data_IF_982732854419
#
_entry.id   IF_982732854419
#
_cell.length_a   1.000
_cell.length_b   1.000
_cell.length_c   1.000
_cell.angle_alpha   90.00
_cell.angle_beta   90.00
_cell.angle_gamma   90.00
#
_symmetry.space_group_name_H-M   'P 1'
#
loop_
_entity.id
_entity.type
_entity.pdbx_description
1 polymer ?
#
# COMPACT_ATOMS: atom_id res chain seq x y z
N UNK A 1 3.22 44.92 22.64
CA UNK A 1 4.42 44.56 21.36
C UNK A 1 4.83 45.35 20.60
N UNK A 2 4.46 46.81 20.11
CA UNK A 2 5.21 47.68 19.98
C UNK A 2 6.48 47.85 20.87
N UNK A 3 6.40 48.34 22.01
CA UNK A 3 7.33 48.57 23.28
C UNK A 3 8.78 47.77 23.03
N UNK A 4 8.06 46.52 23.17
CA UNK A 4 9.68 45.29 22.80
C UNK A 4 10.52 45.67 21.28
N UNK A 5 9.61 45.72 20.67
CA UNK A 5 10.33 45.60 19.18
C UNK A 5 11.00 46.99 18.92
N UNK A 6 10.69 48.26 19.81
CA UNK A 6 11.44 49.26 19.64
C UNK A 6 12.81 49.28 20.74
N UNK A 7 12.56 48.88 21.62
CA UNK A 7 13.76 48.39 22.62
C UNK A 7 14.91 47.36 21.88
N UNK A 8 14.68 46.34 21.06
CA UNK A 8 15.57 45.79 20.27
C UNK A 8 16.29 46.73 19.46
N UNK A 9 15.36 47.30 18.11
CA UNK A 9 15.71 47.91 17.59
C UNK A 9 16.97 48.93 18.10
N UNK A 10 16.78 49.56 19.24
CA UNK A 10 17.69 50.45 19.96
C UNK A 10 19.03 50.11 20.67
N UNK A 11 18.83 49.04 20.81
CA UNK A 11 19.86 48.28 21.36
C UNK A 11 20.50 47.53 20.35
N UNK A 12 19.73 47.15 18.85
CA UNK A 12 20.88 46.91 18.12
C UNK A 12 21.27 47.69 17.13
N UNK A 13 20.78 49.26 17.64
CA UNK A 13 21.58 50.52 16.97
C UNK A 13 23.18 50.55 17.22
N UNK A 14 23.63 50.06 18.69
CA UNK A 14 24.46 50.41 19.93
C UNK A 14 25.69 49.50 19.08
N UNK A 15 25.05 48.49 18.60
CA UNK A 15 26.51 47.30 18.17
C UNK A 15 27.54 47.36 17.13
N UNK A 16 28.19 47.30 17.46
CA UNK A 16 29.54 47.19 16.06
C UNK A 16 28.69 46.69 15.03
N UNK A 17 29.85 46.83 14.10
CA UNK A 17 29.15 46.36 12.62
C UNK A 17 29.63 45.12 13.30
N UNK A 18 30.96 44.20 13.58
CA UNK A 18 30.86 42.80 13.94
C UNK A 18 29.63 42.38 14.60
N UNK A 19 29.57 42.38 15.45
CA UNK A 19 28.43 42.27 15.83
C UNK A 19 26.58 42.32 15.05
N UNK A 20 26.60 43.02 14.34
CA UNK A 20 25.60 43.41 13.35
C UNK A 20 25.64 41.92 12.39
N UNK A 21 26.95 41.92 11.86
CA UNK A 21 26.91 40.71 10.69
C UNK A 21 26.96 39.54 11.18
N UNK A 22 27.20 39.44 12.95
CA UNK A 22 26.90 38.29 13.71
C UNK A 22 25.54 37.87 13.66
N UNK A 23 24.87 38.49 13.88
CA UNK A 23 23.51 38.71 14.06
C UNK A 23 22.81 38.42 13.07
N UNK A 24 22.99 38.93 12.01
CA UNK A 24 23.00 39.11 10.56
C UNK A 24 23.05 37.40 10.08
N UNK A 25 23.94 37.01 10.55
CA UNK A 25 24.33 35.79 9.65
C UNK A 25 23.42 34.50 10.28
N UNK A 26 23.51 34.48 11.98
CA UNK A 26 22.42 33.71 13.04
C UNK A 26 20.94 33.93 12.16
N UNK A 27 20.23 34.90 12.30
CA UNK A 27 18.44 35.54 11.48
C UNK A 27 18.71 34.73 10.21
N UNK A 28 19.57 34.96 9.52
CA UNK A 28 19.83 33.76 8.13
C UNK A 28 19.87 32.19 8.44
N UNK A 29 20.76 31.71 9.38
CA UNK A 29 21.47 30.56 8.98
C UNK A 29 20.42 29.74 10.23
N UNK A 30 19.64 29.97 11.17
CA UNK A 30 18.91 29.11 12.14
C UNK A 30 17.56 29.37 11.09
N UNK A 31 17.16 30.10 10.66
CA UNK A 31 15.40 29.70 9.59
C UNK A 31 16.28 28.96 8.60
N UNK A 32 16.89 28.86 7.68
CA UNK A 32 17.38 27.87 6.68
C UNK A 32 17.61 26.24 7.29
N UNK A 33 18.41 26.48 8.71
CA UNK A 33 18.81 24.80 9.29
C UNK A 33 17.01 24.34 9.59
N UNK A 34 16.55 25.24 10.03
CA UNK A 34 15.00 25.01 10.47
C UNK A 34 14.58 24.24 9.18
N UNK A 35 13.89 24.86 7.82
CA UNK A 35 13.81 24.55 6.88
C UNK A 35 14.37 23.12 6.14
N UNK A 36 16.00 23.03 6.56
CA UNK A 36 16.58 21.80 6.10
C UNK A 36 15.90 20.50 7.12
N UNK A 37 15.77 20.42 8.25
CA UNK A 37 15.43 19.67 9.33
C UNK A 37 14.32 19.22 8.76
N UNK A 38 13.23 20.35 9.17
CA UNK A 38 11.71 20.19 8.34
C UNK A 38 11.49 19.27 6.97
N UNK A 39 12.33 19.70 5.88
CA UNK A 39 12.24 18.70 4.97
C UNK A 39 12.80 17.58 5.06
N UNK A 40 14.08 17.68 5.85
CA UNK A 40 14.38 15.73 6.02
C UNK A 40 13.28 14.89 6.15
N UNK A 41 12.70 15.75 7.75
CA UNK A 41 11.25 14.90 8.20
C UNK A 41 10.08 14.49 7.31
N UNK A 42 9.86 15.90 7.02
CA UNK A 42 8.77 15.04 5.63
C UNK A 42 9.05 14.32 4.63
N UNK A 43 10.79 14.22 4.35
CA UNK A 43 11.48 13.20 3.21
C UNK A 43 11.06 12.13 3.97
N UNK A 44 11.72 11.39 5.29
CA UNK A 44 11.66 10.60 5.61
C UNK A 44 10.10 9.89 5.48
N UNK A 45 9.31 10.42 6.51
CA UNK A 45 7.82 10.52 5.96
C UNK A 45 7.05 9.93 5.28
N UNK A 46 7.66 10.56 3.55
CA UNK A 46 7.11 10.18 2.82
C UNK A 46 7.78 9.07 2.34
N UNK A 47 9.16 8.97 2.11
CA UNK A 47 9.67 7.54 1.56
C UNK A 47 9.00 6.00 2.46
N UNK A 48 8.96 6.30 3.95
CA UNK A 48 8.00 5.58 4.84
C UNK A 48 6.93 5.11 3.94
N UNK A 49 5.74 6.00 4.06
CA UNK A 49 4.40 5.72 3.38
C UNK A 49 4.93 5.08 1.54
N UNK A 50 5.49 6.05 0.80
CA UNK A 50 5.94 5.04 -0.77
C UNK A 50 6.08 3.95 -0.31
N UNK A 51 6.81 3.32 0.44
CA UNK A 51 7.30 2.15 0.48
C UNK A 51 6.35 0.93 1.15
N UNK A 52 5.15 1.34 2.03
CA UNK A 52 4.07 0.57 2.30
C UNK A 52 3.25 0.78 1.23
N UNK A 53 2.72 1.68 0.57
CA UNK A 53 2.20 1.58 -0.75
C UNK A 53 2.32 0.65 -1.48
N UNK A 54 4.38 0.78 -2.11
CA UNK A 54 4.38 0.09 -3.07
C UNK A 54 4.56 -1.64 -2.78
N UNK A 55 4.68 -1.85 -1.27
CA UNK A 55 4.47 -3.21 -0.61
C UNK A 55 3.14 -3.98 -1.13
N UNK A 56 2.03 -2.94 -0.89
CA UNK A 56 0.77 -3.24 -0.80
C UNK A 56 -0.11 -3.68 -2.17
N UNK A 57 0.41 -2.75 -3.33
CA UNK A 57 0.38 -2.99 -4.80
C UNK A 57 0.92 -4.40 -4.83
N UNK A 58 2.06 -4.24 -4.54
CA UNK A 58 3.09 -5.53 -5.22
C UNK A 58 2.36 -6.89 -4.56
N UNK A 59 1.73 -6.99 -3.03
CA UNK A 59 0.88 -7.89 -2.46
C UNK A 59 -0.53 -8.22 -3.18
N UNK A 60 -0.71 -7.28 -3.46
CA UNK A 60 -2.43 -6.82 -4.16
C UNK A 60 -2.42 -7.59 -5.43
N UNK A 61 -1.23 -7.33 -6.16
CA UNK A 61 -0.79 -7.70 -7.52
C UNK A 61 -0.28 -9.26 -7.88
N UNK A 62 0.47 -9.51 -7.11
CA UNK A 62 0.79 -10.95 -7.16
C UNK A 62 -0.45 -12.04 -6.36
N UNK A 63 -1.23 -11.40 -5.54
CA UNK A 63 -2.60 -12.01 -5.15
C UNK A 63 -3.59 -12.31 -6.35
N UNK A 64 -3.71 -10.79 -7.39
CA UNK A 64 -4.75 -10.97 -8.47
C UNK A 64 -4.08 -11.92 -9.88
N UNK A 65 -2.58 -11.38 -9.70
CA UNK A 65 -2.07 -12.48 -10.43
C UNK A 65 -1.54 -14.29 -10.43
N UNK A 66 -1.23 -14.17 -9.48
CA UNK A 66 -0.73 -16.08 -9.31
C UNK A 66 -1.16 -16.49 -8.61
N UNK A 67 -2.36 -16.18 -7.72
CA UNK A 67 -3.51 -17.08 -7.05
C UNK A 67 -4.39 -17.31 -7.62
N UNK A 68 -5.17 -15.62 -8.18
CA UNK A 68 -6.37 -16.17 -9.40
C UNK A 68 -6.10 -16.73 -10.34
N UNK A 69 -5.27 -17.10 -11.27
CA UNK A 69 -5.07 -17.38 -12.49
C UNK A 69 -4.47 -18.65 -12.39
N UNK A 70 -3.66 -19.33 -11.03
CA UNK A 70 -3.23 -20.45 -11.16
C UNK A 70 -4.66 -21.40 -10.00
N UNK A 71 -4.94 -20.91 -9.05
CA UNK A 71 -6.49 -21.14 -8.99
C UNK A 71 -7.67 -21.75 -9.72
N UNK A 72 -7.98 -20.69 -10.68
CA UNK A 72 -8.61 -21.26 -11.87
C UNK A 72 -8.23 -22.37 -12.38
N UNK A 73 -6.84 -22.30 -12.90
CA UNK A 73 -6.29 -23.26 -13.96
C UNK A 73 -6.36 -24.59 -12.95
N UNK A 74 -5.88 -24.62 -11.94
CA UNK A 74 -5.74 -25.86 -10.90
C UNK A 74 -7.25 -26.58 -11.23
N UNK A 75 -8.47 -25.48 -10.18
CA UNK A 75 -9.82 -25.99 -10.38
C UNK A 75 -10.56 -25.98 -11.64
N UNK A 76 -10.03 -25.63 -13.06
CA UNK A 76 -10.48 -26.20 -13.72
C UNK A 76 -10.18 -27.52 -14.46
N UNK A 77 -8.79 -27.91 -14.19
CA UNK A 77 -8.10 -29.43 -14.48
C UNK A 77 -9.14 -30.56 -13.53
N UNK A 78 -9.44 -30.12 -12.18
CA UNK A 78 -10.06 -30.84 -11.25
C UNK A 78 -11.45 -31.15 -12.02
N UNK A 79 -12.14 -29.98 -12.25
CA UNK A 79 -13.20 -30.06 -12.18
C UNK A 79 -13.78 -30.89 -13.57
N UNK A 80 -12.65 -30.51 -14.92
CA UNK A 80 -13.10 -31.53 -16.11
C UNK A 80 -12.27 -32.78 -16.26
N UNK A 81 -11.69 -33.85 -14.64
CA UNK A 81 -11.52 -34.65 -14.20
C UNK A 81 -10.24 -35.26 -15.31
N UNK A 82 -9.45 -34.01 -14.93
CA UNK A 82 -7.99 -34.10 -15.54
C UNK A 82 -6.81 -34.22 -14.68
N UNK A 83 -7.31 -33.88 -13.61
CA UNK A 83 -6.36 -34.07 -12.51
C UNK A 83 -7.20 -34.18 -10.94
N UNK A 84 -6.33 -34.58 -10.16
CA UNK A 84 -7.17 -35.13 -8.92
C UNK A 84 -6.94 -33.77 -7.52
N UNK A 85 -7.63 -33.76 -6.78
CA UNK A 85 -7.45 -32.87 -5.49
C UNK A 85 -6.67 -32.71 -5.09
N UNK A 86 -5.44 -34.46 -5.14
CA UNK A 86 -4.38 -34.11 -4.37
C UNK A 86 -3.27 -33.75 -5.14
N UNK A 87 -3.26 -34.27 -6.49
CA UNK A 87 -2.57 -33.33 -7.55
C UNK A 87 -2.14 -31.72 -7.42
N UNK A 88 -3.70 -30.92 -7.51
CA UNK A 88 -3.45 -30.34 -8.21
C UNK A 88 -3.39 -29.09 -6.41
N UNK A 89 -3.79 -29.78 -5.53
CA UNK A 89 -2.97 -29.35 -4.18
C UNK A 89 -3.95 -27.68 -3.89
N UNK A 90 -5.48 -27.33 -4.32
CA UNK A 90 -5.89 -26.10 -4.01
C UNK A 90 -5.86 -25.23 -2.74
N UNK A 91 -6.21 -26.78 -1.64
CA UNK A 91 -5.96 -25.95 -0.61
C UNK A 91 -4.47 -24.78 0.21
N UNK A 92 -3.55 -25.77 -0.18
CA UNK A 92 -2.17 -25.26 -0.41
C UNK A 92 -2.29 -23.67 -0.80
N UNK A 93 -2.84 -23.45 -1.88
CA UNK A 93 -3.15 -22.26 -2.60
C UNK A 93 -3.64 -21.13 -1.82
N UNK A 94 -4.77 -21.94 -1.37
CA UNK A 94 -6.29 -20.98 0.21
C UNK A 94 -5.31 -20.50 0.97
N UNK A 95 -4.11 -21.43 1.22
CA UNK A 95 -3.33 -21.45 2.71
C UNK A 95 -2.39 -19.99 2.15
N UNK A 96 -1.68 -19.87 1.10
CA UNK A 96 -0.67 -18.84 1.00
C UNK A 96 -1.68 -17.37 0.62
N UNK A 97 -2.55 -18.32 -0.44
CA UNK A 97 -3.49 -16.72 -0.60
C UNK A 97 -3.48 -15.86 1.00
N UNK A 98 -4.56 -16.14 2.16
CA UNK A 98 -4.19 -16.64 3.28
C UNK A 98 -3.32 -15.24 4.09
N UNK A 99 -2.57 -15.78 3.86
CA UNK A 99 -1.16 -15.38 4.49
C UNK A 99 -0.63 -13.88 3.50
N UNK A 100 -1.01 -13.81 2.78
CA UNK A 100 -0.94 -12.52 1.90
C UNK A 100 -1.85 -11.60 2.11
N UNK A 101 -3.45 -12.35 2.84
CA UNK A 101 -4.43 -11.44 2.94
C UNK A 101 -3.72 -10.81 4.55
N UNK A 102 -3.47 -11.55 5.20
CA UNK A 102 -2.67 -11.32 6.38
C UNK A 102 -1.50 -10.35 6.55
N UNK A 103 -1.05 -10.08 5.50
CA UNK A 103 0.34 -8.87 5.00
C UNK A 103 -0.63 -7.21 5.28
N UNK A 104 -1.61 -8.05 3.82
CA UNK A 104 -2.47 -6.78 3.26
C UNK A 104 -3.25 -6.01 4.84
N UNK A 105 -3.41 -6.75 5.49
CA UNK A 105 -4.32 -6.51 6.02
C UNK A 105 -3.07 -5.45 7.85
N UNK A 106 -2.35 -5.83 7.63
CA UNK A 106 -1.57 -5.54 8.30
C UNK A 106 -0.83 -4.03 7.99
N UNK A 107 -0.70 -4.01 6.63
CA UNK A 107 -0.44 -2.74 6.28
C UNK A 107 -1.74 -1.88 5.39
N UNK A 108 -2.95 -2.21 6.12
CA UNK A 108 -4.17 -1.48 5.53
C UNK A 108 -3.62 -0.28 6.88
N UNK A 109 -4.06 1.02 6.32
CA UNK A 109 -4.14 2.11 7.18
C UNK A 109 -5.67 3.09 7.64
N UNK A 110 -6.07 2.70 6.43
CA UNK A 110 -7.82 3.13 6.54
C UNK A 110 -8.81 2.07 7.25
N UNK A 111 -9.73 3.12 7.54
CA UNK A 111 -10.81 1.63 7.88
C UNK A 111 -11.77 0.99 6.24
N UNK A 112 -11.20 1.73 5.94
CA UNK A 112 -12.13 1.36 4.21
C UNK A 112 -11.14 0.22 3.69
N UNK A 113 -9.60 0.63 3.76
CA UNK A 113 -8.70 -0.77 3.08
C UNK A 113 -8.66 -1.90 4.27
N UNK A 114 -9.07 -1.99 5.72
CA UNK A 114 -8.95 -3.25 6.53
C UNK A 114 -10.47 -3.68 6.31
N UNK A 115 -11.56 -2.86 6.26
CA UNK A 115 -13.07 -3.81 5.70
C UNK A 115 -12.46 -4.17 4.42
N UNK A 116 -11.93 -4.00 3.63
CA UNK A 116 -11.75 -4.59 2.16
C UNK A 116 -11.17 -5.95 2.61
N UNK A 117 -9.46 -5.49 3.50
CA UNK A 117 -9.11 -7.04 3.48
C UNK A 117 -9.63 -8.09 4.18
N UNK A 118 -10.48 -7.59 5.20
CA UNK A 118 -11.41 -8.52 6.00
C UNK A 118 -12.62 -9.31 5.19
N UNK A 119 -12.91 -7.87 4.00
CA UNK A 119 -13.87 -8.93 2.98
C UNK A 119 -13.22 -10.12 2.17
N UNK A 120 -12.04 -10.11 1.79
CA UNK A 120 -11.36 -10.57 1.06
C UNK A 120 -11.06 -12.28 1.78
N UNK A 121 -11.01 -11.86 2.96
CA UNK A 121 -10.57 -13.12 3.98
C UNK A 121 -11.79 -13.88 4.23
N UNK A 122 -13.43 -13.62 4.39
CA UNK A 122 -14.04 -14.05 4.05
C UNK A 122 -14.28 -15.18 2.71
N UNK A 123 -13.85 -14.24 1.77
CA UNK A 123 -14.04 -14.78 0.49
C UNK A 123 -13.78 -16.11 0.31
N UNK A 124 -12.14 -15.76 0.58
CA UNK A 124 -11.63 -17.01 0.59
C UNK A 124 -11.84 -18.00 1.28
N UNK A 125 -12.28 -18.13 2.36
CA UNK A 125 -13.16 -18.91 3.69
C UNK A 125 -14.14 -19.78 2.49
N UNK A 126 -15.32 -18.65 1.96
CA UNK A 126 -16.14 -19.27 1.42
C UNK A 126 -15.73 -19.79 0.08
N UNK A 127 -14.75 -19.51 -0.51
CA UNK A 127 -13.89 -19.91 -1.50
C UNK A 127 -13.91 -21.62 -1.16
N UNK A 128 -12.66 -21.58 -0.02
CA UNK A 128 -12.59 -22.97 0.69
C UNK A 128 -13.56 -23.94 0.43
N UNK A 129 -15.17 -23.64 1.33
CA UNK A 129 -15.88 -24.12 1.23
C UNK A 129 -16.46 -24.52 0.32
N UNK A 130 -16.85 -23.51 -0.84
CA UNK A 130 -17.02 -24.51 -2.55
C UNK A 130 -16.15 -25.09 -2.82
N UNK A 131 -14.37 -24.83 -2.45
CA UNK A 131 -13.92 -26.36 -3.15
C UNK A 131 -14.16 -27.52 -2.42
N UNK A 132 -14.69 -27.47 -0.93
CA UNK A 132 -14.71 -28.81 -0.07
C UNK A 132 -15.91 -29.19 -1.09
N UNK A 133 -17.03 -28.71 -0.88
CA UNK A 133 -18.58 -29.18 -1.83
C UNK A 133 -18.02 -29.90 -3.27
N UNK A 134 -17.08 -29.22 -3.83
CA UNK A 134 -16.97 -29.40 -5.32
C UNK A 134 -16.14 -30.74 -5.21
N UNK A 135 -15.66 -31.25 -4.16
CA UNK A 135 -14.33 -31.95 -3.64
C UNK A 135 -15.53 -33.57 -3.32
N UNK A 136 -16.49 -32.90 -2.73
CA UNK A 136 -17.69 -34.22 -2.16
C UNK A 136 -18.99 -34.14 -3.14
N UNK A 137 -19.30 -33.11 -3.98
CA UNK A 137 -20.27 -32.88 -4.72
C UNK A 137 -20.36 -32.15 -6.27
N UNK A 138 -20.96 -32.72 -7.07
CA UNK A 138 -20.78 -31.95 -8.54
C UNK A 138 -21.07 -30.23 -8.49
N UNK A 139 -21.36 -29.68 -7.59
CA UNK A 139 -21.27 -28.03 -6.99
C UNK A 139 -20.57 -27.13 -8.13
N UNK A 140 -20.52 -26.90 -9.75
CA UNK A 140 -19.49 -25.96 -10.30
C UNK A 140 -19.71 -24.28 -9.27
N UNK A 141 -21.38 -24.22 -9.36
CA UNK A 141 -21.33 -22.58 -9.57
C UNK A 141 -20.98 -21.68 -8.33
N UNK A 142 -20.68 -22.20 -7.32
CA UNK A 142 -20.74 -21.20 -6.08
C UNK A 142 -19.20 -20.83 -5.83
N UNK A 143 -18.06 -22.16 -6.93
CA UNK A 143 -16.41 -21.19 -6.87
C UNK A 143 -16.54 -20.17 -7.71
N UNK A 144 -17.10 -20.43 -8.94
CA UNK A 144 -17.45 -19.09 -9.97
C UNK A 144 -17.15 -18.10 -9.36
N UNK A 145 -18.97 -17.61 -8.53
CA UNK A 145 -18.88 -16.63 -8.11
C UNK A 145 -18.15 -15.90 -7.14
N UNK A 146 -18.14 -16.59 -6.15
CA UNK A 146 -17.06 -16.75 -5.18
C UNK A 146 -15.66 -16.00 -5.32
N UNK A 147 -15.27 -16.55 -6.63
CA UNK A 147 -13.89 -16.14 -7.19
C UNK A 147 -13.89 -15.03 -7.64
N UNK A 148 -15.05 -14.82 -8.73
CA UNK A 148 -15.19 -13.64 -9.32
C UNK A 148 -15.42 -12.62 -8.15
N UNK A 149 -16.24 -12.87 -6.74
CA UNK A 149 -16.28 -11.52 -5.97
C UNK A 149 -14.99 -11.02 -5.35
N UNK A 150 -13.98 -12.59 -5.21
CA UNK A 150 -12.74 -12.19 -4.81
C UNK A 150 -11.73 -11.31 -5.68
N UNK A 151 -11.65 -11.92 -7.14
CA UNK A 151 -11.51 -10.81 -7.85
C UNK A 151 -11.48 -9.42 -7.89
N UNK A 152 -12.87 -9.13 -7.66
CA UNK A 152 -13.45 -7.70 -7.54
C UNK A 152 -13.40 -6.56 -6.36
N UNK A 153 -12.79 -7.63 -5.36
CA UNK A 153 -12.63 -6.62 -3.75
C UNK A 153 -10.79 -6.41 -3.89
N UNK A 154 -10.29 -7.54 -4.54
CA UNK A 154 -8.74 -6.88 -4.75
C UNK A 154 -8.12 -5.77 -5.36
N UNK A 155 -8.96 -6.02 -6.07
CA UNK A 155 -8.97 -4.29 -7.62
C UNK A 155 -9.69 -3.54 -6.70
N UNK A 156 -10.57 -3.41 -6.10
CA UNK A 156 -10.76 -2.29 -5.96
C UNK A 156 -9.73 -1.84 -4.13
N UNK A 157 -9.82 -2.89 -3.82
CA UNK A 157 -8.49 -2.41 -2.61
C UNK A 157 -7.32 -1.84 -3.61
N UNK A 158 -7.20 -2.53 -4.70
CA UNK A 158 -5.83 -2.01 -5.03
C UNK A 158 -5.95 -0.68 -5.78
N UNK A 159 -7.23 0.06 -5.86
CA UNK A 159 -7.79 1.38 -6.79
C UNK A 159 -7.70 2.48 -5.77
N UNK A 160 -8.01 1.88 -4.26
CA UNK A 160 -7.91 2.75 -3.19
C UNK A 160 -6.71 3.16 -2.78
N UNK A 161 -5.61 2.28 -2.68
CA UNK A 161 -4.37 2.21 -2.39
C UNK A 161 -3.93 3.43 -3.30
N UNK A 162 -3.99 3.33 -5.07
CA UNK A 162 -3.59 4.20 -5.77
C UNK A 162 -4.21 5.50 -5.46
N UNK A 163 -5.27 5.87 -5.38
CA UNK A 163 -5.85 6.64 -5.17
C UNK A 163 -5.36 7.75 -3.52
N UNK A 164 -5.27 6.69 -3.03
CA UNK A 164 -4.73 7.28 -1.91
C UNK A 164 -2.91 7.89 -1.86
N UNK A 165 -2.16 7.32 -2.99
CA UNK A 165 -0.66 7.45 -2.90
C UNK A 165 -0.60 7.77 -4.95
N UNK A 166 -1.54 9.06 -5.67
CA UNK A 166 -1.69 9.17 -7.00
C UNK A 166 0.26 9.46 -7.62
N UNK A 167 0.95 10.39 -6.64
CA UNK A 167 2.15 10.26 -7.49
C UNK A 167 3.10 9.43 -7.58
N UNK A 168 2.80 8.35 -6.81
CA UNK A 168 3.79 7.09 -6.86
C UNK A 168 3.52 6.52 -7.95
N UNK A 169 2.17 6.78 -8.16
CA UNK A 169 2.09 5.41 -9.49
C UNK A 169 2.55 6.11 -11.12
N UNK A 170 2.10 7.64 -10.99
CA UNK A 170 2.45 8.73 -12.09
C UNK A 170 4.64 8.42 -12.77
N UNK A 171 4.91 8.52 -11.25
CA UNK A 171 6.44 8.34 -11.40
C UNK A 171 6.98 7.24 -12.01
N UNK A 172 6.50 5.77 -12.23
CA UNK A 172 6.74 4.67 -12.23
C UNK A 172 6.82 4.28 -13.85
N UNK A 173 5.40 4.89 -14.30
CA UNK A 173 5.35 4.61 -15.65
C UNK A 173 6.17 5.89 -16.74
N UNK A 174 6.03 6.64 -15.71
CA UNK A 174 6.77 7.53 -16.41
C UNK A 174 8.44 7.15 -16.60
N UNK A 175 9.06 6.56 -15.94
CA UNK A 175 10.61 6.09 -15.85
C UNK A 175 10.31 5.38 -17.17
N UNK A 176 9.55 4.20 -17.22
CA UNK A 176 9.28 3.45 -18.22
C UNK A 176 9.48 3.73 -19.56
N UNK A 177 8.44 4.81 -19.79
CA UNK A 177 8.49 5.50 -20.80
C UNK A 177 9.88 6.31 -21.53
N UNK A 178 10.34 6.15 -20.84
CA UNK A 178 12.34 7.06 -21.22
C UNK A 178 13.68 5.65 -21.84
N UNK A 179 12.95 4.45 -20.91
CA UNK A 179 13.65 3.70 -21.45
C UNK A 179 13.25 2.82 -22.81
N UNK A 180 12.37 3.46 -23.47
CA UNK A 180 11.82 2.41 -24.80
C UNK A 180 12.42 3.14 -25.65
#
# INVERSE_FOLDING_TARGET
>A
MKKYVRESIARFRQFSIEEKLKWLRMVVIIPALVGIITLLVIMINFNESYNEAVKNVSVASKFNFSFSEDMDYKMYRIVIGAESFDAMKPYEEIKEAKELVKELNKNAVTDESKLRTRQIGKLLDNLKISIEEIEHSDLKNDYMENNQRLRLNVNVFTEIIKEKYPNTFTMRLGIWRVCV
#
